data_IF_145805064823
#
_entry.id   IF_145805064823
#
_cell.length_a   1.000
_cell.length_b   1.000
_cell.length_c   1.000
_cell.angle_alpha   90.00
_cell.angle_beta   90.00
_cell.angle_gamma   90.00
#
_symmetry.space_group_name_H-M   'P 1'
#
loop_
_entity.id
_entity.type
_entity.pdbx_description
1 polymer ?
#
# COMPACT_ATOMS: atom_id res chain seq x y z
N UNK A 1 13.12 14.78 -27.01
CA UNK A 1 13.37 15.52 -25.63
C UNK A 1 13.35 14.52 -24.36
N UNK A 2 15.03 13.67 -24.05
CA UNK A 2 14.40 12.57 -23.38
C UNK A 2 14.50 13.38 -22.11
N UNK A 3 13.51 12.56 -21.43
CA UNK A 3 12.69 12.90 -20.12
C UNK A 3 13.91 12.12 -19.14
N UNK A 4 14.91 12.74 -18.56
CA UNK A 4 15.19 11.93 -17.23
C UNK A 4 14.79 11.84 -16.78
N UNK A 5 14.10 10.74 -15.97
CA UNK A 5 13.50 10.51 -15.20
C UNK A 5 14.38 10.02 -13.56
N UNK A 6 14.55 11.08 -12.69
CA UNK A 6 14.97 11.35 -11.56
C UNK A 6 14.74 9.87 -10.89
N UNK A 7 15.69 9.08 -10.91
CA UNK A 7 15.51 7.89 -10.20
C UNK A 7 15.61 8.53 -8.60
N UNK A 8 14.92 8.94 -8.08
CA UNK A 8 14.82 8.97 -6.41
C UNK A 8 14.96 7.10 -5.78
N UNK A 9 15.72 6.62 -5.48
CA UNK A 9 15.83 5.65 -4.40
C UNK A 9 14.84 5.81 -3.36
N UNK A 10 14.15 5.93 -3.16
CA UNK A 10 12.99 5.66 -2.07
C UNK A 10 13.05 4.20 -1.22
N UNK A 11 13.84 3.63 -0.54
CA UNK A 11 14.20 2.54 0.43
C UNK A 11 12.73 2.58 1.08
N UNK A 12 11.63 1.91 0.75
CA UNK A 12 10.04 1.70 1.38
C UNK A 12 10.58 1.40 2.77
N UNK A 13 11.53 0.44 2.78
CA UNK A 13 11.90 -0.51 3.90
C UNK A 13 13.21 0.95 5.01
N UNK A 14 12.63 0.81 6.31
CA UNK A 14 13.04 1.63 7.38
C UNK A 14 13.89 0.75 8.54
N UNK A 15 14.01 -0.54 8.26
CA UNK A 15 14.53 -0.87 9.64
C UNK A 15 14.90 -2.91 9.03
N UNK A 16 15.05 -4.04 10.32
CA UNK A 16 14.85 -5.02 10.10
C UNK A 16 14.43 -5.90 10.90
N UNK A 17 12.74 -5.17 11.09
CA UNK A 17 11.74 -6.17 11.29
C UNK A 17 11.53 -7.24 10.04
N UNK A 18 11.09 -8.43 11.02
CA UNK A 18 10.73 -9.45 9.83
C UNK A 18 9.74 -8.47 9.05
N UNK A 19 9.45 -9.46 7.71
CA UNK A 19 9.25 -8.83 6.44
C UNK A 19 8.29 -10.27 6.25
N UNK A 20 7.04 -10.50 6.06
CA UNK A 20 6.11 -11.29 5.48
C UNK A 20 5.34 -10.94 4.59
N UNK A 21 5.86 -11.13 3.43
CA UNK A 21 5.33 -10.71 2.11
C UNK A 21 4.32 -12.21 1.54
N UNK A 22 2.88 -11.50 1.33
CA UNK A 22 2.16 -12.98 0.35
C UNK A 22 1.52 -12.04 -1.03
N UNK A 23 0.86 -12.81 -1.66
CA UNK A 23 0.22 -12.39 -2.55
C UNK A 23 -1.39 -12.14 -2.40
N UNK A 24 -1.46 -10.74 -3.14
CA UNK A 24 -3.55 -10.37 -3.12
C UNK A 24 -3.95 -9.99 -4.58
N UNK A 25 -4.90 -10.09 -4.59
CA UNK A 25 -5.67 -9.88 -5.47
C UNK A 25 -5.93 -8.07 -5.72
N UNK A 26 -5.27 -6.91 -6.58
CA UNK A 26 -5.66 -5.84 -6.51
C UNK A 26 -6.55 -5.51 -7.23
N UNK A 27 -7.82 -4.77 -7.01
CA UNK A 27 -9.05 -4.31 -8.13
C UNK A 27 -8.51 -3.37 -9.40
N UNK A 28 -9.33 -3.39 -10.36
CA UNK A 28 -9.05 -3.28 -11.43
C UNK A 28 -8.89 -1.33 -11.36
N UNK A 29 -8.23 -0.88 -12.77
CA UNK A 29 -8.90 0.90 -12.26
C UNK A 29 -7.66 1.66 -11.53
N UNK A 30 -6.86 1.07 -10.66
CA UNK A 30 -5.47 1.85 -10.51
C UNK A 30 -4.35 1.79 -10.49
N UNK A 31 -3.59 2.83 -10.68
CA UNK A 31 -1.94 3.03 -11.00
C UNK A 31 -1.55 2.87 -9.34
N UNK A 32 -1.05 2.03 -8.42
CA UNK A 32 -0.03 2.03 -7.40
C UNK A 32 0.93 1.97 -7.86
N UNK A 33 1.86 2.51 -6.80
CA UNK A 33 3.13 2.71 -6.32
C UNK A 33 3.71 1.67 -5.29
N UNK A 34 4.70 0.83 -5.38
CA UNK A 34 5.47 0.77 -4.04
C UNK A 34 5.13 1.46 -3.22
N UNK A 35 4.77 0.76 -2.02
CA UNK A 35 4.19 1.84 -0.48
C UNK A 35 2.54 2.52 -0.49
N UNK A 36 2.05 2.09 -1.39
CA UNK A 36 0.62 2.03 -1.45
C UNK A 36 -0.17 1.48 -0.45
N UNK A 37 -0.81 2.22 0.41
CA UNK A 37 -1.18 1.75 1.57
C UNK A 37 -3.02 1.48 1.23
N UNK A 38 -2.51 -0.30 1.64
CA UNK A 38 -4.32 -0.54 0.74
C UNK A 38 -5.15 -1.41 1.91
N UNK A 39 -6.38 -1.11 1.88
CA UNK A 39 -7.80 -2.13 2.36
C UNK A 39 -8.09 -2.37 1.62
N UNK A 40 -8.64 -3.87 2.30
CA UNK A 40 -9.29 -5.36 1.68
C UNK A 40 -10.77 -4.86 1.42
N UNK A 41 -11.27 -4.83 0.38
CA UNK A 41 -12.93 -4.69 0.12
C UNK A 41 -13.58 -6.09 0.68
N UNK A 42 -14.79 -5.94 1.43
CA UNK A 42 -15.40 -6.77 2.19
C UNK A 42 -15.82 -7.99 1.16
N UNK A 43 -16.17 -7.61 0.41
CA UNK A 43 -17.17 -8.37 -0.47
C UNK A 43 -16.32 -8.97 -1.63
N UNK A 44 -15.62 -9.42 -1.90
CA UNK A 44 -14.87 -9.94 -2.64
C UNK A 44 -13.12 -10.14 -2.54
N UNK A 45 -12.45 -9.32 -1.44
CA UNK A 45 -11.42 -9.66 -0.56
C UNK A 45 -10.32 -9.01 -1.30
N UNK A 46 -10.81 -8.50 -2.15
CA UNK A 46 -9.44 -7.94 -3.44
C UNK A 46 -8.96 -6.40 -2.75
N UNK A 47 -7.73 -6.22 -2.77
CA UNK A 47 -7.23 -4.94 -2.05
C UNK A 47 -7.29 -3.69 -2.99
N UNK A 48 -7.10 -2.20 -2.32
CA UNK A 48 -7.67 -1.27 -3.24
C UNK A 48 -7.13 -0.11 -2.27
N UNK A 49 -6.31 0.92 -3.19
CA UNK A 49 -5.70 1.90 -2.51
C UNK A 49 -7.31 2.52 -1.47
N UNK A 50 -6.48 2.58 0.05
CA UNK A 50 -7.32 2.84 1.41
C UNK A 50 -7.65 4.10 1.09
N UNK A 51 -9.14 4.55 1.29
CA UNK A 51 -9.51 5.81 1.89
C UNK A 51 -10.41 6.34 2.38
N UNK A 52 -10.37 7.33 3.27
CA UNK A 52 -11.36 7.15 4.59
C UNK A 52 -12.74 7.28 4.16
N UNK A 53 -13.02 8.00 3.46
CA UNK A 53 -14.53 7.96 3.15
C UNK A 53 -15.31 6.28 2.43
N UNK A 54 -14.04 5.87 2.04
CA UNK A 54 -15.02 4.67 1.53
C UNK A 54 -15.82 3.62 2.51
N UNK A 55 -16.80 2.96 1.83
CA UNK A 55 -17.58 1.91 2.19
C UNK A 55 -18.00 0.51 2.68
N UNK A 56 -16.48 0.38 1.52
CA UNK A 56 -16.69 -1.27 1.05
C UNK A 56 -15.58 -2.10 1.97
N UNK A 57 -15.34 -1.31 2.96
CA UNK A 57 -14.36 -2.05 3.44
C UNK A 57 -12.63 -1.75 4.02
N UNK A 58 -12.63 -1.70 2.73
CA UNK A 58 -11.03 -0.42 2.28
C UNK A 58 -10.77 0.48 2.75
N UNK A 59 -11.55 1.00 3.44
CA UNK A 59 -11.27 2.51 4.62
C UNK A 59 -10.32 2.18 5.32
N UNK A 60 -10.21 1.15 5.84
CA UNK A 60 -9.05 0.55 7.20
C UNK A 60 -7.48 0.26 6.55
N UNK A 61 -6.24 0.38 6.88
CA UNK A 61 -5.30 -0.12 6.21
C UNK A 61 -4.61 -1.02 6.65
N UNK A 62 -4.87 -1.90 6.09
CA UNK A 62 -4.46 -3.35 5.91
C UNK A 62 -3.02 -3.72 5.77
N UNK A 63 -2.49 -3.49 4.80
CA UNK A 63 -1.67 -4.17 3.55
C UNK A 63 -1.11 -2.96 3.02
N UNK A 64 0.27 -3.03 3.03
CA UNK A 64 1.67 -1.97 1.94
C UNK A 64 1.59 -3.12 0.81
N UNK A 65 1.55 -2.71 -0.98
CA UNK A 65 1.80 -2.45 -1.96
C UNK A 65 3.60 -3.12 -2.08
N UNK A 66 4.39 -3.79 -2.11
CA UNK A 66 5.77 -3.99 -2.29
C UNK A 66 6.29 -3.76 -3.66
N UNK A 67 5.51 -3.70 -4.83
CA UNK A 67 5.96 -3.00 -6.22
C UNK A 67 4.94 -2.37 -6.61
N UNK A 68 4.82 -1.69 -7.76
CA UNK A 68 4.28 -1.08 -8.86
C UNK A 68 3.49 -1.91 -9.69
N UNK A 69 2.36 -1.60 -9.86
CA UNK A 69 1.34 -2.48 -10.22
C UNK A 69 0.16 -1.27 -10.97
N UNK A 70 -0.34 -1.77 -12.02
CA UNK A 70 -1.13 -1.06 -12.95
C UNK A 70 -2.32 -1.53 -13.70
N UNK A 71 -3.27 -1.75 -12.91
CA UNK A 71 -4.75 -2.50 -12.74
C UNK A 71 -5.30 -1.97 -13.96
N UNK A 72 -5.33 -0.94 -14.50
CA UNK A 72 -5.95 -0.18 -15.39
C UNK A 72 -6.44 -1.28 -16.59
N UNK A 73 -6.12 -2.46 -17.03
CA UNK A 73 -6.03 -3.73 -17.64
C UNK A 73 -6.97 -5.22 -17.02
N UNK A 74 -7.39 -4.80 -15.45
CA UNK A 74 -8.10 -5.60 -14.89
C UNK A 74 -7.47 -5.69 -13.49
N UNK A 75 -8.26 -6.68 -12.93
CA UNK A 75 -7.87 -6.97 -11.76
C UNK A 75 -6.39 -7.71 -12.01
N UNK A 76 -5.45 -7.19 -10.75
CA UNK A 76 -4.61 -8.46 -11.00
C UNK A 76 -3.69 -8.56 -9.66
N UNK A 77 -3.22 -9.65 -9.80
CA UNK A 77 -2.31 -9.95 -8.06
C UNK A 77 -0.69 -9.42 -7.81
N UNK A 78 -0.84 -8.98 -6.52
CA UNK A 78 0.17 -8.28 -6.42
C UNK A 78 1.39 -8.48 -5.52
N UNK A 79 2.53 -8.35 -5.07
CA UNK A 79 3.15 -8.73 -3.38
C UNK A 79 2.50 -7.34 -2.37
N UNK A 80 2.25 -8.52 -1.48
CA UNK A 80 1.63 -7.26 0.28
C UNK A 80 2.28 -7.54 1.12
N UNK A 81 2.96 -6.47 1.36
CA UNK A 81 3.89 -6.44 2.79
C UNK A 81 2.79 -6.74 3.88
N UNK A 82 2.80 -7.71 4.59
CA UNK A 82 1.60 -8.09 5.56
C UNK A 82 2.98 -7.62 6.89
N UNK A 83 3.90 -7.36 7.54
CA UNK A 83 4.83 -6.88 8.34
C UNK A 83 6.15 -6.68 7.94
N UNK A 84 6.66 -5.32 8.55
CA UNK A 84 7.67 -5.08 8.51
C UNK A 84 7.76 -3.37 9.38
N UNK A 85 9.26 -2.57 8.70
CA UNK A 85 9.06 -1.51 9.18
C UNK A 85 9.33 -0.64 7.75
N UNK A 86 8.32 0.37 7.61
CA UNK A 86 8.19 1.33 6.36
C UNK A 86 8.60 2.53 6.69
N UNK A 87 9.05 3.76 5.62
CA UNK A 87 9.33 4.38 5.81
C UNK A 87 8.07 5.70 5.35
N UNK A 88 7.39 6.55 6.16
CA UNK A 88 6.35 7.39 6.19
C UNK A 88 6.67 7.90 5.03
N UNK A 89 7.42 8.69 4.78
CA UNK A 89 7.92 9.87 3.61
C UNK A 89 7.57 8.47 1.73
N UNK A 90 7.88 7.77 2.10
CA UNK A 90 7.55 6.22 1.10
C UNK A 90 6.47 5.97 0.44
N UNK A 91 5.23 5.76 1.39
CA UNK A 91 4.33 5.83 1.39
C UNK A 91 3.19 6.23 0.45
N UNK A 92 2.35 5.68 -0.06
CA UNK A 92 1.31 6.46 -1.44
C UNK A 92 0.04 6.24 -0.06
N UNK A 93 -0.07 7.25 0.23
CA UNK A 93 -1.54 7.26 1.02
C UNK A 93 -2.91 7.75 0.17
N UNK A 94 -3.74 6.44 0.06
CA UNK A 94 -5.12 7.47 -0.22
C UNK A 94 -6.13 8.72 -0.13
N UNK A 95 -7.08 9.23 -0.25
CA UNK A 95 -7.55 10.02 0.03
C UNK A 95 -7.92 10.54 1.43
N UNK A 96 -7.57 11.16 2.09
CA UNK A 96 -8.68 11.24 3.53
C UNK A 96 -7.34 11.21 4.82
N UNK A 97 -6.41 9.61 4.61
CA UNK A 97 -5.49 9.33 5.11
C UNK A 97 -4.16 10.79 5.80
N UNK A 98 -3.77 10.08 6.76
CA UNK A 98 -2.44 11.05 7.27
C UNK A 98 -1.52 9.74 7.23
N UNK A 99 -0.20 10.35 7.55
CA UNK A 99 0.85 9.38 8.43
C UNK A 99 0.23 8.90 9.88
N UNK A 100 -0.25 9.79 10.18
CA UNK A 100 -0.59 9.55 11.51
C UNK A 100 -2.14 8.30 11.75
N UNK A 101 -2.69 8.50 10.99
CA UNK A 101 -3.83 7.49 10.95
C UNK A 101 -3.51 6.12 10.12
N UNK A 102 -2.22 6.35 8.82
CA UNK A 102 -2.06 5.07 8.76
C UNK A 102 -1.12 4.43 9.46
N UNK A 103 -0.03 5.32 10.90
CA UNK A 103 0.62 4.20 11.30
C UNK A 103 -0.20 3.92 12.44
N UNK A 104 -0.98 4.46 13.01
CA UNK A 104 -2.17 3.81 14.19
C UNK A 104 -3.04 2.66 13.72
N UNK A 105 -3.25 2.83 12.13
CA UNK A 105 -4.10 0.95 11.96
C UNK A 105 -3.37 0.36 11.67
N UNK A 106 -2.11 0.42 11.35
CA UNK A 106 -1.04 -0.68 10.48
C UNK A 106 -0.02 -0.81 12.00
N UNK A 107 -0.03 -0.32 12.83
CA UNK A 107 0.41 -0.74 14.17
C UNK A 107 0.18 -2.21 14.49
N UNK A 108 -1.03 -2.48 14.48
CA UNK A 108 -1.84 -3.48 15.33
C UNK A 108 -1.60 -4.56 14.44
N UNK A 109 -1.15 -4.47 13.10
CA UNK A 109 -0.62 -5.73 12.00
C UNK A 109 0.69 -5.63 11.86
N UNK A 110 1.33 -5.31 13.28
CA UNK A 110 3.34 -5.00 12.78
C UNK A 110 3.38 -4.84 11.55
N UNK A 111 3.21 -3.76 11.18
CA UNK A 111 3.51 -2.44 10.02
C UNK A 111 3.94 -1.77 10.97
N UNK A 112 5.37 -1.19 10.71
CA UNK A 112 5.63 -0.25 11.48
C UNK A 112 5.61 1.34 10.80
N UNK A 113 5.56 2.29 10.59
CA UNK A 113 5.33 3.03 9.86
C UNK A 113 6.50 4.59 10.65
N UNK A 114 7.52 4.51 10.17
CA UNK A 114 9.13 5.66 10.74
C UNK A 114 8.69 6.95 9.83
#
# INVERSE_FOLDING_TARGET
MTTLATYTPSSLIAGDFPQVKDTGVIAAGQVLKRGAVLGQITADGQYKLSATAASDGSQTPKVILDEDIDTTGGAHPGPLLLTGEVRGAALQLGAGHTIASVKAALRTLSLFVR
#
